data_IF_350277265489
#
_entry.id   IF_350277265489
#
_cell.length_a   1.000
_cell.length_b   1.000
_cell.length_c   1.000
_cell.angle_alpha   90.00
_cell.angle_beta   90.00
_cell.angle_gamma   90.00
#
_symmetry.space_group_name_H-M   'P 1'
#
loop_
_entity.id
_entity.type
_entity.pdbx_description
1 polymer ?
#
# COMPACT_ATOMS: atom_id res chain seq x y z
N UNK A 1 6.77 -2.70 -12.54
CA UNK A 1 6.12 -3.64 -11.35
C UNK A 1 4.68 -3.72 -11.34
N UNK A 2 4.19 -4.59 -10.79
CA UNK A 2 2.36 -4.60 -10.45
C UNK A 2 2.24 -5.54 -9.50
N UNK A 3 1.24 -5.61 -9.20
CA UNK A 3 1.02 -6.42 -7.61
C UNK A 3 -0.80 -5.87 -7.34
N UNK A 4 -0.78 -6.85 -5.92
CA UNK A 4 -2.19 -6.48 -5.72
C UNK A 4 -1.83 -6.42 -4.39
N UNK A 5 -3.11 -5.60 -3.43
CA UNK A 5 -2.96 -5.31 -2.25
C UNK A 5 -4.43 -5.52 -1.35
N UNK A 6 -4.59 -5.36 -0.12
CA UNK A 6 -5.59 -5.81 0.70
C UNK A 6 -5.46 -4.70 1.34
N UNK A 7 -6.29 -3.58 1.34
CA UNK A 7 -6.04 -2.08 2.26
C UNK A 7 -7.40 -2.50 3.71
N UNK A 8 -6.85 -1.76 4.70
CA UNK A 8 -7.96 -1.43 5.94
C UNK A 8 -7.37 -0.27 5.58
N UNK A 9 -8.30 0.87 6.94
CA UNK A 9 -8.25 1.46 7.73
C UNK A 9 -8.44 1.95 9.40
N UNK A 10 -7.04 2.22 9.76
CA UNK A 10 -7.45 2.35 11.04
C UNK A 10 -8.43 3.63 11.62
N UNK A 11 -9.40 3.59 11.77
CA UNK A 11 -9.96 4.76 12.14
C UNK A 11 -10.44 4.33 13.59
N UNK A 12 -10.55 5.64 14.44
CA UNK A 12 -11.31 6.11 16.08
C UNK A 12 -12.09 7.53 15.98
N UNK A 13 -12.92 7.36 16.20
CA UNK A 13 -13.97 5.90 16.51
C UNK A 13 -13.96 4.74 15.74
N UNK A 14 -13.31 3.06 16.24
CA UNK A 14 -13.56 2.16 15.12
C UNK A 14 -14.69 1.66 14.35
N UNK A 15 -14.37 1.62 12.95
CA UNK A 15 -15.35 1.41 11.99
C UNK A 15 -15.09 -0.45 11.76
N UNK A 16 -15.86 -1.29 11.62
CA UNK A 16 -15.98 -2.41 11.23
C UNK A 16 -16.17 -2.78 9.84
N UNK A 17 -14.96 -3.27 9.40
CA UNK A 17 -14.52 -3.56 8.27
C UNK A 17 -13.61 -4.94 7.58
N UNK A 18 -13.91 -5.06 6.59
CA UNK A 18 -13.50 -5.91 5.67
C UNK A 18 -12.27 -5.58 4.98
N UNK A 19 -10.83 -6.55 4.51
CA UNK A 19 -9.88 -5.55 3.39
C UNK A 19 -10.61 -5.52 2.01
N UNK A 20 -10.11 -3.88 1.42
CA UNK A 20 -10.27 -4.08 0.32
C UNK A 20 -9.43 -4.59 -1.25
N UNK A 21 -9.79 -5.31 -1.66
CA UNK A 21 -8.52 -5.09 -2.83
C UNK A 21 -8.28 -4.22 -3.84
N UNK A 22 -7.26 -3.93 -3.99
CA UNK A 22 -6.75 -2.93 -5.20
C UNK A 22 -5.79 -3.43 -5.43
N UNK A 23 -5.05 -2.78 -6.96
CA UNK A 23 -4.32 -2.62 -7.70
C UNK A 23 -3.35 -1.97 -7.66
N UNK A 24 -1.87 -2.36 -7.47
CA UNK A 24 -0.62 -1.54 -8.12
C UNK A 24 0.12 -1.81 -9.14
N UNK A 25 0.41 -0.60 -9.99
CA UNK A 25 1.43 -0.69 -11.32
C UNK A 25 2.68 0.88 -11.10
N UNK A 26 3.27 0.17 -11.33
CA UNK A 26 4.21 1.03 -11.62
C UNK A 26 5.89 0.99 -12.13
N UNK A 27 6.90 2.15 -12.37
CA UNK A 27 8.00 1.78 -12.29
C UNK A 27 8.89 1.55 -11.41
N UNK A 28 10.02 0.72 -11.12
CA UNK A 28 10.73 0.77 -10.19
C UNK A 28 12.68 1.15 -10.50
N UNK A 29 13.14 1.96 -10.04
CA UNK A 29 14.64 2.21 -10.04
C UNK A 29 15.47 1.64 -8.67
N UNK A 30 16.62 1.51 -9.01
CA UNK A 30 17.39 0.48 -8.26
C UNK A 30 18.84 1.00 -8.51
N UNK A 31 19.46 1.53 -7.15
CA UNK A 31 20.87 1.92 -7.65
C UNK A 31 21.49 1.14 -6.68
N UNK A 32 22.38 0.24 -6.89
CA UNK A 32 23.47 -0.73 -6.37
C UNK A 32 24.51 -0.06 -5.63
N UNK A 33 24.37 0.45 -4.44
CA UNK A 33 25.37 0.84 -3.67
C UNK A 33 26.91 0.15 -3.29
N UNK A 34 26.59 -0.94 -2.83
CA UNK A 34 27.72 -1.75 -2.97
C UNK A 34 27.16 -3.43 -2.99
N UNK A 35 28.14 -3.93 -3.50
CA UNK A 35 28.12 -5.61 -3.74
C UNK A 35 29.48 -6.46 -2.95
N UNK A 36 29.13 -7.37 -1.52
CA UNK A 36 29.81 -8.00 -0.79
C UNK A 36 29.51 -9.62 -1.85
N UNK A 37 30.19 -10.55 -1.18
CA UNK A 37 30.53 -11.32 -1.53
C UNK A 37 28.75 -12.29 -1.68
N UNK A 38 28.26 -12.02 -0.75
CA UNK A 38 26.72 -13.02 -0.59
C UNK A 38 25.63 -11.55 -0.47
N UNK A 39 26.19 -10.42 -0.17
CA UNK A 39 25.33 -9.68 -0.01
C UNK A 39 25.19 -8.34 -0.91
N UNK A 40 24.11 -7.90 -1.14
CA UNK A 40 24.23 -6.91 -2.20
C UNK A 40 23.44 -5.67 -0.95
N UNK A 41 23.93 -4.11 -1.57
CA UNK A 41 23.32 -3.44 -0.52
C UNK A 41 22.51 -2.59 -1.67
N UNK A 42 21.48 -1.75 -2.08
CA UNK A 42 20.50 -1.02 -2.77
C UNK A 42 19.63 0.20 -2.47
N UNK A 43 19.75 1.05 -3.22
CA UNK A 43 18.59 2.12 -3.07
C UNK A 43 17.44 2.06 -4.00
N UNK A 44 16.56 1.47 -3.30
CA UNK A 44 15.36 1.09 -4.58
C UNK A 44 13.70 2.21 -4.01
N UNK A 45 13.62 3.09 -5.23
CA UNK A 45 12.94 3.58 -5.20
C UNK A 45 11.39 3.34 -6.25
N UNK A 46 10.45 4.07 -6.56
CA UNK A 46 9.22 3.38 -7.04
C UNK A 46 8.56 4.85 -7.70
N UNK A 47 7.56 4.60 -8.33
CA UNK A 47 6.72 5.38 -8.49
C UNK A 47 5.11 4.13 -9.06
N UNK A 48 4.38 4.72 -8.72
CA UNK A 48 3.30 3.55 -8.14
C UNK A 48 1.86 4.23 -8.33
N UNK A 49 1.37 3.59 -9.59
CA UNK A 49 -0.05 4.23 -9.37
C UNK A 49 -0.49 2.89 -8.20
N UNK A 50 -1.59 3.19 -6.97
CA UNK A 50 -2.32 2.43 -6.14
C UNK A 50 -3.64 2.87 -5.85
N UNK A 51 -4.78 2.07 -6.47
CA UNK A 51 -5.64 1.84 -5.20
C UNK A 51 -6.25 0.77 -3.53
N UNK A 52 -6.17 1.87 -2.86
CA UNK A 52 -6.90 1.33 -1.50
C UNK A 52 -8.16 2.05 -0.77
N UNK A 53 -8.45 1.73 0.13
CA UNK A 53 -9.74 1.49 1.14
C UNK A 53 -10.30 0.78 1.95
N UNK A 54 -11.45 0.89 1.87
CA UNK A 54 -12.22 -0.57 2.73
C UNK A 54 -13.40 -0.72 2.38
N UNK A 55 -13.88 -1.99 2.85
CA UNK A 55 -14.84 -2.50 3.14
C UNK A 55 -15.70 -2.66 4.14
N UNK A 56 -16.68 -1.78 4.56
CA UNK A 56 -17.58 -1.53 5.39
C UNK A 56 -18.21 -2.98 5.96
N UNK A 57 -18.19 -3.66 6.62
CA UNK A 57 -19.11 -5.00 7.23
C UNK A 57 -19.86 -4.36 8.11
N UNK A 58 -20.98 -4.36 7.51
CA UNK A 58 -22.70 -4.03 7.90
C UNK A 58 -23.41 -4.95 8.30
N UNK A 59 -23.34 -5.36 9.74
CA UNK A 59 -24.12 -6.60 10.29
C UNK A 59 -25.60 -6.13 11.05
N UNK A 60 -26.32 -5.16 10.68
CA UNK A 60 -27.62 -4.54 10.61
C UNK A 60 -28.99 -5.61 10.18
N UNK A 61 -28.32 -6.52 9.91
CA UNK A 61 -29.52 -7.15 8.63
C UNK A 61 -29.94 -6.64 7.92
N UNK A 62 -30.01 -5.28 7.24
CA UNK A 62 -30.47 -4.74 6.19
C UNK A 62 -29.88 -4.92 4.63
N UNK A 63 -28.75 -5.95 5.25
CA UNK A 63 -28.33 -6.44 3.64
C UNK A 63 -27.01 -4.98 2.58
N UNK A 64 -27.44 -3.70 3.51
CA UNK A 64 -26.63 -2.75 2.71
C UNK A 64 -25.15 -3.24 2.71
N UNK A 65 -24.74 -2.43 1.68
CA UNK A 65 -23.28 -2.48 1.66
C UNK A 65 -22.70 -1.43 1.46
N UNK A 66 -21.23 -0.77 1.73
CA UNK A 66 -20.17 0.51 1.65
C UNK A 66 -18.94 0.12 1.48
N UNK A 67 -18.49 0.39 0.18
CA UNK A 67 -17.09 0.48 -0.33
C UNK A 67 -16.53 1.81 -0.81
N UNK A 68 -15.32 1.59 -0.02
CA UNK A 68 -14.68 3.27 -0.71
C UNK A 68 -13.17 2.93 -1.41
N UNK A 69 -12.97 2.99 -2.36
CA UNK A 69 -12.19 3.39 -3.40
C UNK A 69 -11.49 4.54 -3.20
N UNK A 70 -10.07 4.50 -3.08
CA UNK A 70 -9.13 5.53 -3.04
C UNK A 70 -8.28 5.31 -4.09
N UNK A 71 -7.74 6.18 -5.26
CA UNK A 71 -6.23 5.81 -5.94
C UNK A 71 -5.22 7.08 -5.44
N UNK A 72 -4.05 6.42 -5.01
CA UNK A 72 -2.64 7.34 -4.87
C UNK A 72 -1.72 7.09 -5.96
N UNK A 73 -0.60 8.44 -6.00
CA UNK A 73 0.80 8.00 -6.86
C UNK A 73 1.47 8.11 -5.06
N UNK A 74 2.24 6.58 -5.05
CA UNK A 74 3.03 6.56 -4.00
C UNK A 74 4.64 6.36 -4.67
N UNK A 75 5.21 6.79 -4.18
CA UNK A 75 6.95 6.95 -3.73
C UNK A 75 7.49 6.76 -2.49
N UNK A 76 7.91 5.12 -2.41
CA UNK A 76 8.64 4.61 -1.55
C UNK A 76 10.02 4.49 -1.92
N UNK A 77 10.84 5.40 -0.59
CA UNK A 77 12.01 5.25 -0.96
C UNK A 77 12.79 4.01 0.26
N UNK A 78 13.12 2.98 -0.06
CA UNK A 78 13.91 1.67 0.31
C UNK A 78 14.95 1.13 0.60
N UNK A 79 15.71 0.87 1.45
CA UNK A 79 17.18 0.35 2.12
C UNK A 79 16.43 -0.82 0.98
N UNK A 80 17.17 -1.90 0.42
CA UNK A 80 17.24 -3.03 -0.30
C UNK A 80 19.04 -3.49 0.05
N UNK A 81 18.22 -5.00 0.64
CA UNK A 81 19.42 -5.71 1.19
C UNK A 81 19.11 -7.51 0.64
N UNK A 82 19.76 -7.85 -0.07
CA UNK A 82 19.51 -8.74 -0.73
C UNK A 82 20.67 -9.72 -0.45
N UNK A 83 20.50 -11.34 -0.52
CA UNK A 83 21.15 -12.35 0.06
C UNK A 83 21.39 -13.25 -0.69
N UNK A 84 22.32 -13.93 -1.21
CA UNK A 84 22.04 -15.03 -2.00
C UNK A 84 24.10 -15.39 -2.40
N UNK A 85 23.76 -16.43 -4.01
CA UNK A 85 24.95 -16.09 -4.22
C UNK A 85 25.90 -14.84 -5.01
N UNK A 86 27.02 -15.27 -5.28
CA UNK A 86 27.56 -14.13 -5.89
C UNK A 86 26.64 -13.25 -6.78
N UNK A 87 26.78 -11.98 -6.60
CA UNK A 87 25.87 -10.81 -7.86
C UNK A 87 26.60 -11.23 -9.50
N UNK A 88 27.41 -11.92 -9.38
CA UNK A 88 27.78 -12.10 -11.13
C UNK A 88 27.28 -12.85 -11.90
N UNK A 89 26.56 -13.93 -10.95
CA UNK A 89 25.95 -15.56 -11.13
C UNK A 89 24.90 -15.32 -11.45
N UNK A 90 24.02 -15.77 -12.39
CA UNK A 90 22.56 -16.01 -11.89
C UNK A 90 22.01 -17.09 -10.92
N UNK A 91 21.41 -17.01 -10.58
CA UNK A 91 20.45 -17.31 -9.21
C UNK A 91 19.32 -16.83 -8.55
N UNK A 92 19.57 -17.58 -7.68
CA UNK A 92 17.80 -17.04 -6.54
C UNK A 92 19.07 -16.10 -5.79
N UNK A 93 18.19 -15.18 -5.50
CA UNK A 93 18.54 -14.25 -3.81
C UNK A 93 17.22 -14.28 -3.12
N UNK A 94 17.50 -14.12 -1.75
CA UNK A 94 16.60 -13.32 -0.79
C UNK A 94 16.75 -11.98 -0.47
N UNK A 95 15.53 -11.17 -0.18
CA UNK A 95 15.78 -9.57 0.00
C UNK A 95 14.68 -9.10 0.68
N UNK A 96 15.34 -8.54 1.71
CA UNK A 96 14.34 -7.45 2.68
C UNK A 96 14.09 -6.00 2.16
N UNK A 97 13.35 -5.28 1.89
CA UNK A 97 13.22 -4.14 1.77
C UNK A 97 12.53 -3.39 2.60
N UNK A 98 13.14 -1.97 2.77
CA UNK A 98 12.86 -0.89 4.16
C UNK A 98 12.74 -0.05 4.50
N UNK A 99 11.87 0.94 4.37
CA UNK A 99 12.01 2.46 4.26
C UNK A 99 10.71 3.13 4.49
N UNK A 100 10.56 4.86 4.11
CA UNK A 100 9.17 5.60 4.36
C UNK A 100 8.78 5.15 2.80
N UNK A 101 7.33 5.58 3.06
CA UNK A 101 6.86 5.49 1.55
C UNK A 101 5.54 7.17 2.06
N UNK A 102 5.51 7.82 0.58
CA UNK A 102 4.60 9.04 0.33
C UNK A 102 3.86 8.79 -0.34
N UNK A 103 2.67 9.29 -0.16
CA UNK A 103 1.65 8.84 -1.05
C UNK A 103 0.80 10.54 -1.48
N UNK A 104 0.02 10.58 -2.65
CA UNK A 104 -0.34 12.08 -3.00
C UNK A 104 -2.04 11.09 -3.20
N UNK A 105 -3.09 11.81 -3.02
CA UNK A 105 -4.21 11.44 -3.32
C UNK A 105 -4.46 12.05 -4.54
N UNK A 106 -5.20 11.12 -5.42
CA UNK A 106 -5.45 11.78 -6.56
C UNK A 106 -7.40 11.48 -6.72
N UNK A 107 -8.01 11.02 -6.56
CA UNK A 107 -9.23 10.64 -6.29
C UNK A 107 -10.13 9.83 -5.56
N UNK A 108 -11.07 9.54 -5.42
CA UNK A 108 -12.13 8.56 -4.41
C UNK A 108 -13.24 8.06 -5.26
N UNK A 109 -13.80 7.14 -4.79
CA UNK A 109 -15.34 6.45 -5.72
C UNK A 109 -15.56 6.04 -4.26
N UNK A 110 -16.95 6.48 -4.11
CA UNK A 110 -17.91 5.63 -2.73
C UNK A 110 -19.00 4.51 -3.77
N UNK A 111 -19.23 3.01 -3.66
CA UNK A 111 -20.21 2.65 -3.67
C UNK A 111 -21.07 2.09 -2.45
N UNK A 112 -22.09 2.73 -2.95
CA UNK A 112 -23.64 1.91 -1.94
C UNK A 112 -24.29 1.46 -2.48
N UNK A 113 -25.22 0.28 -1.81
CA UNK A 113 -26.19 -0.38 -1.51
C UNK A 113 -27.43 0.54 -2.35
N UNK A 114 -28.87 0.34 -3.24
CA UNK A 114 -29.53 0.95 -3.73
C UNK A 114 -30.01 1.72 -2.86
N UNK A 115 -30.89 0.89 -1.67
CA UNK A 115 -31.34 1.10 -0.51
C UNK A 115 -30.94 1.48 0.33
N UNK A 116 -29.57 2.39 0.25
CA UNK A 116 -28.97 3.02 1.35
C UNK A 116 -29.60 4.30 2.26
N UNK A 117 -29.70 4.08 3.42
CA UNK A 117 -30.52 5.09 4.66
C UNK A 117 -29.25 4.93 5.56
N UNK A 118 -29.08 6.23 5.96
CA UNK A 118 -27.82 6.30 6.98
C UNK A 118 -28.63 6.70 8.85
N UNK A 119 -29.93 6.65 8.40
CA UNK A 119 -30.89 6.59 9.57
C UNK A 119 -31.17 5.45 10.22
N UNK A 120 -31.23 4.18 9.33
CA UNK A 120 -31.22 2.85 10.40
C UNK A 120 -30.01 2.39 10.71
N UNK A 121 -28.75 3.54 10.83
CA UNK A 121 -27.49 3.16 11.94
C UNK A 121 -27.12 3.77 12.95
N UNK A 122 -28.41 3.51 14.18
CA UNK A 122 -28.50 4.58 15.24
C UNK A 122 -26.93 4.57 15.80
N UNK A 123 -26.57 3.60 16.11
CA UNK A 123 -25.30 2.88 16.86
C UNK A 123 -24.20 2.94 15.83
N UNK A 124 -24.27 3.08 14.40
CA UNK A 124 -23.10 2.76 13.83
C UNK A 124 -22.25 4.12 13.89
N UNK A 125 -21.12 4.29 13.71
CA UNK A 125 -20.33 5.70 13.10
C UNK A 125 -20.72 5.87 11.50
N UNK A 126 -21.52 7.16 11.51
CA UNK A 126 -22.09 7.68 10.28
C UNK A 126 -21.65 8.59 8.99
N UNK A 127 -20.14 9.29 10.38
CA UNK A 127 -19.60 10.62 9.60
C UNK A 127 -18.56 10.28 8.65
N UNK A 128 -18.21 9.00 7.97
CA UNK A 128 -17.20 8.59 6.77
C UNK A 128 -18.52 8.76 5.42
N UNK A 129 -19.40 8.94 5.66
CA UNK A 129 -20.48 8.47 4.48
C UNK A 129 -20.25 10.34 3.68
N UNK A 130 -19.98 10.02 2.33
CA UNK A 130 -19.78 11.38 1.59
C UNK A 130 -18.85 12.28 2.27
N UNK A 131 -18.24 11.97 3.48
CA UNK A 131 -17.30 13.08 3.85
C UNK A 131 -15.56 12.61 3.03
N UNK A 132 -15.53 13.90 2.07
CA UNK A 132 -14.38 14.25 1.06
C UNK A 132 -12.93 13.49 1.70
N UNK A 133 -11.84 13.06 1.26
CA UNK A 133 -10.63 13.06 1.60
C UNK A 133 -10.29 14.85 2.05
N UNK A 134 -9.49 14.82 3.10
CA UNK A 134 -9.61 16.12 3.58
C UNK A 134 -7.87 16.33 3.57
N UNK A 135 -6.93 15.48 3.75
CA UNK A 135 -5.41 15.24 3.79
C UNK A 135 -5.05 14.43 2.27
N UNK A 136 -4.25 15.57 1.47
CA UNK A 136 -3.89 14.74 0.06
C UNK A 136 -2.58 14.32 -0.07
N UNK A 137 -1.65 14.71 1.27
CA UNK A 137 -0.57 13.79 1.40
C UNK A 137 -0.47 12.89 2.70
N UNK A 138 0.32 11.65 2.00
CA UNK A 138 0.20 10.70 2.90
C UNK A 138 1.52 10.18 3.25
N UNK A 139 2.15 9.58 4.23
CA UNK A 139 3.15 9.17 4.50
C UNK A 139 3.17 7.80 5.36
N UNK A 140 3.88 6.99 5.93
CA UNK A 140 4.00 5.90 6.50
C UNK A 140 5.16 5.16 5.97
N UNK A 141 5.19 3.81 6.59
CA UNK A 141 6.46 3.08 6.63
C UNK A 141 6.18 2.00 5.99
N UNK A 142 7.07 1.53 5.17
CA UNK A 142 6.99 0.42 3.88
C UNK A 142 7.85 -0.80 4.61
N UNK A 143 7.77 -2.26 4.64
CA UNK A 143 8.41 -3.26 4.40
C UNK A 143 8.40 -4.41 3.71
N UNK A 144 9.15 -4.64 3.15
CA UNK A 144 9.03 -5.82 2.63
C UNK A 144 9.89 -7.40 2.24
N UNK A 145 9.51 -8.35 2.30
CA UNK A 145 10.59 -8.92 1.66
C UNK A 145 10.37 -10.22 0.79
N UNK A 146 11.17 -10.74 0.09
CA UNK A 146 10.80 -11.29 -1.20
C UNK A 146 11.90 -12.34 -1.60
N UNK A 147 12.29 -12.87 -3.05
CA UNK A 147 12.58 -13.78 -3.74
C UNK A 147 13.28 -12.96 -5.47
N UNK A 148 14.69 -13.25 -5.10
CA UNK A 148 14.45 -12.42 -6.75
C UNK A 148 15.69 -13.63 -7.95
N UNK A 149 15.03 -13.44 -8.54
CA UNK A 149 16.14 -14.34 -9.99
C UNK A 149 16.57 -13.58 -10.71
N UNK A 150 17.55 -13.93 -10.37
CA UNK A 150 18.69 -13.20 -11.43
C UNK A 150 18.68 -13.77 -13.10
N UNK A 151 18.80 -13.28 -14.05
CA UNK A 151 18.79 -14.21 -15.05
C UNK A 151 20.08 -13.43 -15.97
N UNK A 152 20.32 -14.16 -17.47
CA UNK A 152 21.35 -13.04 -18.23
C UNK A 152 20.49 -12.12 -19.16
N UNK A 153 19.03 -11.95 -18.78
CA UNK A 153 18.01 -10.79 -19.50
C UNK A 153 17.57 -10.10 -18.15
N UNK A 154 17.75 -10.45 -17.12
CA UNK A 154 17.78 -9.23 -16.20
C UNK A 154 17.05 -10.09 -14.66
N UNK A 155 16.36 -9.45 -13.91
CA UNK A 155 16.07 -9.65 -12.64
C UNK A 155 14.33 -9.85 -12.54
N UNK A 156 13.85 -10.59 -12.20
CA UNK A 156 12.43 -11.16 -11.62
C UNK A 156 12.22 -11.19 -10.03
N UNK A 157 11.22 -10.27 -9.74
CA UNK A 157 11.12 -10.05 -7.97
C UNK A 157 10.11 -10.55 -8.03
N UNK A 158 9.81 -11.17 -7.06
CA UNK A 158 8.30 -11.48 -6.27
C UNK A 158 8.45 -11.13 -4.62
N UNK A 159 7.83 -10.35 -4.22
CA UNK A 159 7.47 -9.32 -2.93
C UNK A 159 6.58 -9.37 -2.37
N UNK A 160 6.84 -9.90 -1.05
CA UNK A 160 5.25 -9.42 0.09
C UNK A 160 5.44 -8.55 0.25
N UNK A 161 4.83 -7.41 0.61
CA UNK A 161 5.01 -5.90 1.16
C UNK A 161 3.74 -5.41 2.23
N UNK A 162 4.54 -4.80 3.37
CA UNK A 162 3.33 -4.39 4.17
C UNK A 162 3.37 -2.83 4.75
N UNK A 163 2.52 -2.37 4.74
CA UNK A 163 2.57 -0.47 4.34
C UNK A 163 1.77 -0.55 5.95
N UNK A 164 2.06 1.09 6.44
CA UNK A 164 1.64 1.47 7.72
C UNK A 164 1.39 3.02 8.01
N UNK A 165 0.76 3.47 7.40
CA UNK A 165 0.04 4.82 7.47
C UNK A 165 0.28 5.36 8.89
N UNK A 166 1.30 6.40 8.93
CA UNK A 166 1.50 7.27 9.98
C UNK A 166 0.99 8.47 10.11
N UNK A 167 0.43 9.07 8.83
CA UNK A 167 -0.58 10.25 8.57
C UNK A 167 -2.24 9.76 8.38
N UNK A 168 -3.11 10.73 8.89
CA UNK A 168 -4.09 10.22 8.53
C UNK A 168 -4.50 11.04 7.42
N UNK A 169 -5.88 10.52 6.64
CA UNK A 169 -6.09 11.69 5.62
C UNK A 169 -7.25 12.14 5.92
N UNK A 170 -8.14 12.12 6.84
CA UNK A 170 -8.95 13.11 7.39
C UNK A 170 -8.38 13.78 8.57
N UNK A 171 -8.86 14.92 9.04
CA UNK A 171 -8.38 16.05 9.90
C UNK A 171 -8.76 15.38 11.29
N UNK A 172 -7.54 15.49 12.42
CA UNK A 172 -7.84 14.70 13.40
C UNK A 172 -7.70 15.68 14.84
N UNK A 173 -7.57 17.27 14.22
CA UNK A 173 -8.08 18.23 15.66
C UNK A 173 -8.63 18.05 16.63
N UNK A 174 -8.82 18.07 18.19
CA UNK A 174 -9.59 18.24 19.10
C UNK A 174 -11.27 18.29 18.67
N UNK A 175 -11.58 19.29 17.32
CA UNK A 175 -12.87 19.25 17.28
C UNK A 175 -13.50 18.30 16.28
N UNK A 176 -12.76 17.60 15.32
CA UNK A 176 -12.92 16.40 14.92
C UNK A 176 -13.28 14.94 15.06
N UNK A 177 -14.64 14.47 14.08
CA UNK A 177 -14.82 13.31 14.70
C UNK A 177 -13.99 12.12 14.48
N UNK A 178 -12.94 12.01 13.74
CA UNK A 178 -11.75 11.41 13.53
C UNK A 178 -10.77 11.76 14.69
N UNK A 179 -10.33 10.99 15.35
CA UNK A 179 -9.14 10.73 16.13
C UNK A 179 -7.76 10.65 15.40
N UNK A 180 -8.39 9.34 14.49
CA UNK A 180 -7.11 8.84 13.62
C UNK A 180 -8.11 7.97 12.36
N UNK A 181 -7.35 8.14 11.08
CA UNK A 181 -7.49 7.55 9.67
C UNK A 181 -6.63 7.15 9.12
N UNK A 182 -5.87 6.41 8.91
CA UNK A 182 -4.31 6.53 8.39
C UNK A 182 -4.65 5.08 8.14
N UNK A 183 -4.46 4.38 6.79
CA UNK A 183 -4.01 3.30 5.30
C UNK A 183 -2.88 2.44 6.23
N UNK A 184 -3.88 0.78 6.24
CA UNK A 184 -2.73 0.08 6.00
C UNK A 184 -3.01 -0.91 4.84
N UNK A 185 -2.01 -1.78 4.88
CA UNK A 185 -2.02 -3.09 3.61
C UNK A 185 -1.01 -4.08 3.65
N UNK A 186 -1.54 -5.03 3.01
CA UNK A 186 -0.45 -5.93 2.70
C UNK A 186 -0.76 -6.60 1.56
N UNK A 187 0.65 -6.75 0.56
CA UNK A 187 0.51 -6.71 -0.87
C UNK A 187 1.66 -7.61 -0.92
N UNK A 188 1.09 -8.21 -2.52
CA UNK A 188 2.25 -9.14 -3.19
C UNK A 188 2.42 -8.31 -4.76
N UNK A 189 3.46 -7.87 -5.24
CA UNK A 189 3.79 -7.74 -6.20
C UNK A 189 5.15 -8.43 -7.26
N UNK A 190 5.29 -8.41 -8.39
CA UNK A 190 5.90 -8.79 -9.30
C UNK A 190 6.69 -7.99 -9.90
N UNK A 191 7.90 -7.75 -9.68
CA UNK A 191 9.25 -6.74 -10.65
C UNK A 191 9.91 -7.19 -11.72
N UNK A 192 9.82 -6.70 -12.79
CA UNK A 192 11.20 -7.10 -13.57
C UNK A 192 11.97 -5.76 -13.37
N UNK A 193 13.12 -5.70 -13.15
CA UNK A 193 14.29 -4.89 -13.41
C UNK A 193 15.47 -5.37 -14.29
N UNK A 194 16.03 -4.72 -15.26
CA UNK A 194 16.97 -4.70 -16.32
C UNK A 194 17.97 -4.12 -15.96
N UNK A 195 19.43 -4.22 -16.41
CA UNK A 195 20.60 -3.67 -15.97
C UNK A 195 20.10 -2.21 -16.92
N UNK A 196 20.48 -0.86 -17.01
CA UNK A 196 21.01 0.12 -17.69
C UNK A 196 22.68 0.33 -17.63
N UNK A 197 23.11 -0.28 -16.86
CA UNK A 197 24.83 -0.10 -16.82
C UNK A 197 24.93 -0.81 -16.38
N UNK A 198 26.00 -1.55 -17.40
CA UNK A 198 27.23 -3.06 -17.01
C UNK A 198 28.25 -2.14 -16.02
#
# INVERSE_FOLDING_TARGET
NGGLNMSKVDFSPRIKQNSQTGMSAGVTFRYICEKYFSMICAIQTEVNYSQRGWNEKIEDGTGNTYNRQMNYIEVPLLAHLAFGKDSQTSGFRFFVNMGPQFSYFLNETEHMSENWDTSMRPNGVVYQYGKPTENKFEYGIVGGAGIELSTGVGHFLLEGRYYYGLSDFYKNSKKDVFGRSAHSYIGVRLAYLFDITK
#
